data_IF_058877099202
#
_entry.id   IF_058877099202
#
_cell.length_a   1.000
_cell.length_b   1.000
_cell.length_c   1.000
_cell.angle_alpha   90.00
_cell.angle_beta   90.00
_cell.angle_gamma   90.00
#
_symmetry.space_group_name_H-M   'P 1'
#
loop_
_entity.id
_entity.type
_entity.pdbx_description
1 polymer ?
#
# COMPACT_ATOMS: atom_id res chain seq x y z
N UNK A 1 -1.01 -32.99 68.89
CA UNK A 1 0.03 -34.00 68.65
C UNK A 1 0.88 -33.80 67.10
N UNK A 2 2.02 -33.14 67.75
CA UNK A 2 3.57 -34.20 67.18
C UNK A 2 3.23 -34.44 65.88
N UNK A 3 4.77 -34.20 64.81
CA UNK A 3 5.55 -34.21 65.34
C UNK A 3 6.71 -33.31 64.33
N UNK A 4 7.80 -32.45 64.76
CA UNK A 4 8.45 -31.62 63.81
C UNK A 4 9.60 -32.99 63.14
N UNK A 5 10.06 -32.59 62.10
CA UNK A 5 11.12 -33.46 61.82
C UNK A 5 11.89 -32.38 60.78
N UNK A 6 13.28 -31.93 61.16
CA UNK A 6 14.42 -31.04 61.15
C UNK A 6 15.39 -31.60 59.90
N UNK A 7 15.96 -30.91 58.79
CA UNK A 7 17.30 -30.94 58.39
C UNK A 7 17.44 -31.14 57.24
N UNK A 8 17.69 -30.27 56.15
CA UNK A 8 18.96 -29.74 56.35
C UNK A 8 19.64 -28.96 55.03
N UNK A 9 20.22 -27.95 54.61
CA UNK A 9 20.63 -27.46 53.84
C UNK A 9 22.38 -27.67 53.87
N UNK A 10 22.89 -28.41 52.44
CA UNK A 10 24.27 -27.57 52.24
C UNK A 10 24.00 -26.91 50.87
N UNK A 11 24.13 -25.42 51.24
CA UNK A 11 25.20 -24.83 49.93
C UNK A 11 26.28 -25.30 48.95
N UNK A 12 25.65 -24.73 47.48
CA UNK A 12 27.11 -24.84 46.74
C UNK A 12 26.78 -23.95 45.68
N UNK A 13 26.81 -22.34 45.76
CA UNK A 13 27.47 -21.49 44.70
C UNK A 13 27.47 -22.16 43.07
N UNK A 14 26.62 -21.39 42.41
CA UNK A 14 27.21 -20.57 41.06
C UNK A 14 27.53 -21.90 39.69
N UNK A 15 26.81 -21.39 38.85
CA UNK A 15 27.34 -20.72 37.50
C UNK A 15 25.98 -21.46 36.73
N UNK A 16 25.42 -19.88 35.54
CA UNK A 16 25.67 -19.46 34.81
C UNK A 16 24.97 -19.90 33.73
N UNK A 17 23.83 -19.75 33.03
CA UNK A 17 23.64 -19.89 31.80
C UNK A 17 22.17 -19.62 32.14
N UNK A 18 21.83 -18.06 31.34
CA UNK A 18 20.56 -17.23 31.64
C UNK A 18 20.16 -18.34 30.13
N UNK A 19 18.64 -18.39 29.75
CA UNK A 19 18.44 -18.95 28.34
C UNK A 19 18.65 -17.12 27.33
N UNK A 20 19.65 -17.20 26.89
CA UNK A 20 19.34 -16.07 25.24
C UNK A 20 17.99 -16.85 24.68
N UNK A 21 17.39 -15.08 24.87
CA UNK A 21 16.10 -14.70 24.30
C UNK A 21 17.24 -14.66 22.81
N UNK A 22 16.99 -15.64 22.16
CA UNK A 22 17.27 -15.24 20.42
C UNK A 22 16.32 -14.52 20.27
N UNK A 23 16.80 -13.07 20.04
CA UNK A 23 15.90 -12.32 19.09
C UNK A 23 16.19 -12.76 17.87
N UNK A 24 14.65 -13.59 17.58
CA UNK A 24 14.34 -13.99 16.10
C UNK A 24 14.31 -12.64 16.00
N UNK A 25 15.19 -12.28 15.07
CA UNK A 25 14.92 -10.50 14.42
C UNK A 25 14.09 -10.86 13.16
N UNK A 26 13.02 -10.29 13.43
CA UNK A 26 12.27 -10.62 12.06
C UNK A 26 12.99 -10.18 10.67
N UNK A 27 13.05 -11.22 10.01
CA UNK A 27 13.65 -11.10 8.26
C UNK A 27 13.08 -9.21 8.02
N UNK A 28 13.62 -8.65 7.97
CA UNK A 28 13.85 -6.86 7.65
C UNK A 28 13.65 -7.36 5.81
N UNK A 29 12.19 -6.89 5.13
CA UNK A 29 12.31 -6.63 4.32
C UNK A 29 12.90 -5.58 3.63
N UNK A 30 13.78 -5.90 2.41
CA UNK A 30 14.23 -5.10 1.63
C UNK A 30 13.37 -4.97 0.44
N UNK A 31 13.02 -3.58 -0.66
CA UNK A 31 12.16 -3.59 -1.34
C UNK A 31 13.26 -3.04 -2.36
N UNK A 32 12.96 -3.32 -4.08
CA UNK A 32 14.22 -2.76 -5.11
C UNK A 32 12.45 -2.12 -5.93
N UNK A 33 13.09 -1.21 -6.31
CA UNK A 33 12.13 -0.51 -7.19
C UNK A 33 12.89 -0.61 -8.90
N UNK A 34 12.22 -0.76 -9.90
CA UNK A 34 11.91 -0.69 -11.02
C UNK A 34 10.84 0.38 -11.43
N UNK A 35 11.60 1.68 -11.06
CA UNK A 35 10.80 3.05 -12.12
C UNK A 35 10.59 3.30 -13.25
N UNK A 36 11.24 2.81 -14.34
CA UNK A 36 11.10 2.15 -15.46
C UNK A 36 9.90 1.14 -16.10
N UNK A 37 9.90 0.28 -14.81
CA UNK A 37 9.09 -0.62 -15.27
C UNK A 37 7.52 -0.55 -14.76
N UNK A 38 7.52 0.81 -13.61
CA UNK A 38 6.61 1.39 -13.44
C UNK A 38 5.69 2.38 -13.79
N UNK A 39 6.53 3.14 -14.87
CA UNK A 39 6.35 4.28 -15.41
C UNK A 39 5.78 3.16 -17.10
N UNK A 40 6.34 2.39 -17.17
CA UNK A 40 5.32 1.81 -18.37
C UNK A 40 4.32 0.75 -17.94
N UNK A 41 4.24 0.17 -16.34
CA UNK A 41 2.77 -0.08 -16.41
C UNK A 41 1.97 0.97 -16.31
N UNK A 42 2.08 2.34 -15.81
CA UNK A 42 1.14 3.72 -15.92
C UNK A 42 0.90 4.21 -17.30
N UNK A 43 1.80 3.79 -18.36
CA UNK A 43 1.48 4.38 -19.79
C UNK A 43 0.62 3.16 -20.29
N UNK A 44 0.59 1.93 -19.94
CA UNK A 44 0.08 1.05 -20.16
C UNK A 44 -1.58 0.95 -20.26
N UNK A 45 -1.59 1.29 -19.03
CA UNK A 45 -3.46 1.50 -18.50
C UNK A 45 -3.48 2.35 -19.04
N UNK A 46 -4.10 3.18 -20.10
CA UNK A 46 -5.28 4.48 -20.28
C UNK A 46 -6.49 4.12 -20.23
N UNK A 47 -7.22 2.81 -19.66
CA UNK A 47 -8.10 2.48 -19.56
C UNK A 47 -8.62 3.05 -18.18
N UNK A 48 -7.61 2.60 -17.36
CA UNK A 48 -7.44 2.91 -15.57
C UNK A 48 -7.81 4.29 -15.52
N UNK A 49 -6.82 5.21 -16.24
CA UNK A 49 -6.99 6.77 -15.99
C UNK A 49 -8.55 6.95 -16.39
N UNK A 50 -8.86 6.43 -17.70
CA UNK A 50 -10.40 6.58 -18.44
C UNK A 50 -11.10 6.93 -17.19
N UNK A 51 -10.87 5.76 -16.34
CA UNK A 51 -12.22 5.24 -15.25
C UNK A 51 -12.17 6.16 -14.08
N UNK A 52 -11.02 6.43 -13.59
CA UNK A 52 -10.49 7.37 -12.75
C UNK A 52 -11.24 8.64 -12.95
N UNK A 53 -10.90 9.47 -14.21
CA UNK A 53 -11.82 10.43 -14.61
C UNK A 53 -13.07 10.49 -14.66
N UNK A 54 -13.82 9.41 -15.09
CA UNK A 54 -15.58 8.93 -15.27
C UNK A 54 -15.49 8.92 -14.01
N UNK A 55 -15.10 8.40 -12.79
CA UNK A 55 -15.63 8.39 -11.86
C UNK A 55 -15.53 10.10 -11.05
N UNK A 56 -14.66 10.64 -11.08
CA UNK A 56 -14.85 12.61 -10.98
C UNK A 56 -15.99 12.86 -11.72
N UNK A 57 -15.79 12.87 -12.79
CA UNK A 57 -16.83 13.42 -13.73
C UNK A 57 -18.41 13.03 -13.20
N UNK A 58 -18.53 11.57 -13.04
CA UNK A 58 -20.05 11.36 -11.79
C UNK A 58 -19.91 12.42 -11.19
N UNK A 59 -19.00 12.68 -10.01
CA UNK A 59 -19.42 13.21 -8.48
C UNK A 59 -19.48 14.85 -9.44
N UNK A 60 -19.27 15.32 -10.01
CA UNK A 60 -19.78 16.66 -10.68
C UNK A 60 -21.06 16.75 -10.14
N UNK A 61 -21.40 18.13 -9.83
CA UNK A 61 -22.75 18.47 -8.84
C UNK A 61 -23.46 18.40 -10.10
N UNK A 62 -23.00 19.05 -11.42
CA UNK A 62 -23.38 19.32 -12.17
C UNK A 62 -24.40 17.91 -13.21
N UNK A 63 -23.83 16.88 -13.20
CA UNK A 63 -23.73 15.51 -13.98
C UNK A 63 -24.63 14.90 -13.07
N UNK A 64 -24.85 15.06 -11.61
CA UNK A 64 -25.52 14.22 -10.74
C UNK A 64 -27.00 14.75 -10.95
N UNK A 65 -28.58 13.97 -11.11
CA UNK A 65 -29.96 14.03 -11.06
C UNK A 65 -30.15 13.19 -9.52
N UNK A 66 -30.08 14.89 -8.97
CA UNK A 66 -30.74 14.34 -7.44
C UNK A 66 -32.14 14.52 -7.13
N UNK A 67 -33.19 14.12 -8.08
CA UNK A 67 -33.93 14.28 -8.73
C UNK A 67 -34.80 12.30 -9.14
N UNK A 68 -33.58 11.99 -9.30
CA UNK A 68 -33.28 10.69 -10.07
C UNK A 68 -32.54 10.17 -9.56
N UNK A 69 -32.04 9.44 -8.18
CA UNK A 69 -31.05 9.40 -7.69
C UNK A 69 -30.63 7.65 -7.88
N UNK A 70 -31.79 7.09 -8.22
CA UNK A 70 -31.56 5.35 -9.28
C UNK A 70 -30.90 5.27 -10.38
N UNK A 71 -31.05 6.63 -11.18
CA UNK A 71 -30.37 6.40 -12.32
C UNK A 71 -28.29 6.78 -12.01
N UNK A 72 -28.20 8.01 -11.82
CA UNK A 72 -26.80 7.96 -10.96
C UNK A 72 -26.07 6.76 -10.29
N UNK A 73 -27.03 6.83 -9.57
CA UNK A 73 -26.71 5.24 -8.70
C UNK A 73 -26.24 4.04 -9.80
N UNK A 74 -26.80 3.61 -10.81
CA UNK A 74 -26.42 2.60 -11.73
C UNK A 74 -25.03 3.00 -12.37
N UNK A 75 -24.98 4.21 -12.68
CA UNK A 75 -23.75 5.20 -13.41
C UNK A 75 -22.43 5.03 -12.20
N UNK A 76 -22.60 5.25 -11.20
CA UNK A 76 -21.50 4.80 -10.07
C UNK A 76 -21.47 3.04 -9.78
N UNK A 77 -22.28 2.16 -10.24
CA UNK A 77 -22.24 1.30 -9.81
C UNK A 77 -21.23 0.37 -10.74
N UNK A 78 -21.74 0.49 -12.15
CA UNK A 78 -20.45 0.02 -13.11
C UNK A 78 -19.58 0.87 -13.63
N UNK A 79 -19.61 2.02 -12.93
CA UNK A 79 -17.86 2.74 -12.44
C UNK A 79 -17.09 2.22 -11.96
N UNK A 80 -17.65 1.86 -10.33
CA UNK A 80 -16.69 0.80 -9.53
C UNK A 80 -16.46 -0.47 -9.92
N UNK A 81 -17.23 -0.91 -10.24
CA UNK A 81 -16.81 -2.36 -10.67
C UNK A 81 -15.92 -2.26 -11.84
N UNK A 82 -15.86 -1.82 -12.88
CA UNK A 82 -14.60 -1.31 -13.43
C UNK A 82 -13.65 -0.96 -12.81
N UNK A 83 -13.51 -0.26 -12.16
CA UNK A 83 -12.01 0.75 -11.57
C UNK A 83 -11.62 -0.65 -10.63
N UNK A 84 -12.83 -1.30 -9.68
CA UNK A 84 -12.24 -2.47 -9.01
C UNK A 84 -11.10 -3.33 -9.49
N UNK A 85 -11.75 -3.92 -10.97
CA UNK A 85 -10.89 -4.99 -11.52
C UNK A 85 -9.76 -4.33 -12.01
N UNK A 86 -9.51 -3.16 -12.53
CA UNK A 86 -8.13 -1.96 -12.84
C UNK A 86 -7.40 -1.85 -12.09
N UNK A 87 -8.03 -1.70 -10.82
CA UNK A 87 -6.88 -1.43 -10.29
C UNK A 87 -6.50 -2.58 -9.31
N UNK A 88 -6.69 -3.19 -9.18
CA UNK A 88 -6.90 -5.25 -8.76
C UNK A 88 -5.84 -5.13 -9.31
N UNK A 89 -5.65 -5.10 -11.14
CA UNK A 89 -4.71 -5.65 -11.86
C UNK A 89 -3.01 -4.55 -11.54
N UNK A 90 -3.71 -3.13 -11.83
CA UNK A 90 -2.71 -2.38 -11.80
C UNK A 90 -1.70 -2.61 -10.49
N UNK A 91 -2.19 -2.90 -9.16
CA UNK A 91 -1.35 -2.92 -7.49
C UNK A 91 -1.09 -4.41 -7.83
N UNK A 92 -1.54 -5.76 -8.65
CA UNK A 92 -0.22 -6.55 -8.89
C UNK A 92 0.40 -6.52 -9.85
N UNK A 93 0.26 -5.47 -10.98
CA UNK A 93 1.80 -5.36 -12.07
C UNK A 93 2.96 -4.86 -11.18
N UNK A 94 2.26 -3.56 -10.13
CA UNK A 94 3.06 -2.49 -9.65
C UNK A 94 4.01 -3.48 -8.49
N UNK A 95 3.63 -4.68 -8.21
CA UNK A 95 3.48 -5.55 -6.87
C UNK A 95 5.03 -6.18 -7.26
N UNK A 96 4.38 -6.78 -8.36
CA UNK A 96 4.92 -8.00 -9.34
C UNK A 96 6.63 -7.54 -9.54
N UNK A 97 6.32 -6.20 -10.55
CA UNK A 97 7.28 -6.20 -11.18
C UNK A 97 7.90 -4.55 -10.82
N UNK A 98 7.41 -3.57 -10.57
CA UNK A 98 7.86 -2.57 -10.08
C UNK A 98 8.37 -2.51 -8.51
N UNK A 99 7.81 -2.99 -7.72
CA UNK A 99 7.85 -2.56 -6.04
C UNK A 99 8.62 -4.37 -5.46
N UNK A 100 9.69 -5.07 -5.74
CA UNK A 100 10.09 -6.15 -5.52
C UNK A 100 10.36 -6.41 -3.99
N UNK A 101 9.98 -6.96 -3.35
CA UNK A 101 10.03 -7.40 -2.08
C UNK A 101 11.64 -8.43 -2.30
N UNK A 102 12.65 -8.46 -1.30
CA UNK A 102 13.44 -9.53 -1.07
C UNK A 102 13.78 -9.65 0.50
N UNK A 103 14.10 -11.26 0.83
CA UNK A 103 14.79 -11.37 2.33
C UNK A 103 16.03 -10.60 2.35
N UNK A 104 16.19 -9.74 3.71
CA UNK A 104 17.62 -8.94 3.66
C UNK A 104 18.56 -10.08 3.48
N UNK A 105 18.78 -11.29 3.95
CA UNK A 105 19.81 -12.08 3.54
C UNK A 105 20.17 -12.24 2.36
N UNK A 106 18.97 -11.76 1.47
CA UNK A 106 19.72 -11.94 -0.22
C UNK A 106 19.94 -10.61 -0.44
N UNK A 107 18.89 -9.47 0.00
CA UNK A 107 19.50 -8.06 0.00
C UNK A 107 21.05 -7.78 0.26
N UNK A 108 21.18 -8.50 1.24
CA UNK A 108 22.63 -7.84 1.93
C UNK A 108 23.83 -8.84 0.78
N UNK A 109 23.47 -9.45 0.26
CA UNK A 109 24.02 -10.53 -1.03
C UNK A 109 24.43 -9.00 -2.38
N UNK A 110 23.06 -8.63 -2.50
CA UNK A 110 22.96 -7.72 -3.48
C UNK A 110 23.60 -6.38 -2.93
N UNK A 111 23.88 -5.53 -1.95
CA UNK A 111 23.90 -4.59 -1.45
C UNK A 111 25.72 -4.61 -1.28
N UNK A 112 26.14 -5.91 -0.86
CA UNK A 112 27.44 -6.48 -0.54
C UNK A 112 28.60 -5.71 -2.19
N UNK A 113 27.78 -5.72 -3.08
CA UNK A 113 28.08 -5.13 -4.34
C UNK A 113 28.19 -3.75 -4.43
N UNK A 114 27.49 -2.91 -4.03
CA UNK A 114 27.15 -1.57 -4.03
C UNK A 114 27.48 -0.62 -2.89
N UNK A 115 28.89 0.25 -2.67
CA UNK A 115 29.48 0.54 -1.87
C UNK A 115 28.24 1.88 -1.03
N UNK A 116 28.59 1.19 0.73
CA UNK A 116 27.51 2.01 1.33
C UNK A 116 28.08 2.63 2.34
N UNK A 117 27.86 4.32 2.42
CA UNK A 117 27.87 4.82 3.61
C UNK A 117 27.00 6.09 3.24
N UNK A 118 27.23 7.12 2.35
CA UNK A 118 26.10 7.69 2.33
C UNK A 118 24.91 7.40 1.64
N UNK A 119 24.63 6.36 0.99
CA UNK A 119 23.64 6.25 0.56
C UNK A 119 22.68 5.96 1.66
N UNK A 120 22.89 5.86 2.97
CA UNK A 120 21.62 5.04 4.01
C UNK A 120 20.93 5.74 4.13
N UNK A 121 20.22 7.42 5.07
CA UNK A 121 19.46 8.50 4.79
C UNK A 121 18.27 8.20 3.83
N UNK A 122 18.95 8.61 2.31
CA UNK A 122 18.04 8.51 1.22
C UNK A 122 17.54 7.24 0.74
N UNK A 123 18.38 6.11 1.23
CA UNK A 123 18.12 4.64 1.08
C UNK A 123 16.73 4.57 2.32
N UNK A 124 16.79 4.92 3.39
CA UNK A 124 15.92 4.21 4.14
C UNK A 124 14.79 5.18 4.04
N UNK A 125 14.73 6.61 3.49
CA UNK A 125 13.96 7.22 3.06
C UNK A 125 12.69 6.67 1.62
N UNK A 126 13.47 6.25 0.61
CA UNK A 126 13.10 5.07 -0.51
C UNK A 126 12.56 4.44 0.26
N UNK A 127 13.23 3.34 1.01
CA UNK A 127 12.60 1.89 1.75
C UNK A 127 11.22 2.42 2.17
N UNK A 128 11.11 3.64 3.32
CA UNK A 128 10.00 3.78 4.16
C UNK A 128 9.02 4.31 2.98
N UNK A 129 9.36 4.96 1.51
CA UNK A 129 8.00 5.29 1.07
C UNK A 129 7.43 4.12 0.09
N UNK A 130 8.50 3.19 0.01
CA UNK A 130 7.96 1.86 -1.21
C UNK A 130 6.76 1.36 -0.18
N UNK A 131 7.35 1.26 1.50
CA UNK A 131 6.67 0.36 2.41
C UNK A 131 5.23 1.28 2.37
N UNK A 132 5.06 2.31 2.42
CA UNK A 132 4.05 3.28 2.56
C UNK A 132 3.08 3.12 1.09
N UNK A 133 3.71 3.01 0.02
CA UNK A 133 2.69 2.86 -1.29
C UNK A 133 2.38 1.60 -1.44
N UNK A 134 3.38 0.24 -1.37
CA UNK A 134 2.81 -1.12 -1.00
C UNK A 134 1.33 -1.33 0.11
N UNK A 135 1.51 -0.47 1.37
CA UNK A 135 0.69 -0.20 2.22
C UNK A 135 -0.74 0.58 1.87
N UNK A 136 -0.64 1.26 0.99
CA UNK A 136 -1.78 2.10 0.35
C UNK A 136 -2.62 0.83 -0.20
N UNK A 137 -2.08 0.30 -1.27
CA UNK A 137 -2.50 -0.47 -2.34
C UNK A 137 -4.10 -1.44 -1.86
N UNK A 138 -3.39 -1.85 -0.67
CA UNK A 138 -4.19 -3.12 0.21
C UNK A 138 -5.65 -1.87 0.66
N UNK A 139 -5.01 -0.86 1.34
CA UNK A 139 -6.22 0.21 1.85
C UNK A 139 -6.65 0.76 0.81
N UNK A 140 -6.87 1.24 0.06
CA UNK A 140 -7.11 1.71 -1.33
C UNK A 140 -7.94 0.66 -2.38
N UNK A 141 -7.58 -0.26 -2.04
CA UNK A 141 -8.40 -1.58 -2.76
C UNK A 141 -9.42 -1.99 -1.66
N UNK A 142 -9.41 -2.57 -0.88
CA UNK A 142 -10.40 -2.59 0.12
C UNK A 142 -11.68 -1.09 0.11
N UNK A 143 -11.10 -0.16 0.44
CA UNK A 143 -12.11 0.84 0.67
C UNK A 143 -12.67 1.59 -1.20
N UNK A 144 -12.34 0.75 -2.16
CA UNK A 144 -13.01 0.78 -3.31
C UNK A 144 -14.07 -0.72 -3.21
N UNK A 145 -13.58 -1.63 -2.71
CA UNK A 145 -14.46 -2.62 -2.33
C UNK A 145 -15.85 -2.41 -1.42
N UNK A 146 -15.76 -1.52 -0.11
CA UNK A 146 -16.63 -1.01 0.02
C UNK A 146 -17.22 -0.29 -0.48
N UNK A 147 -16.96 1.02 -1.05
CA UNK A 147 -17.80 1.40 -2.26
C UNK A 147 -18.43 0.89 -3.19
N UNK A 148 -18.21 -0.58 -3.32
CA UNK A 148 -18.99 -0.87 -4.25
C UNK A 148 -20.24 -1.51 -3.59
N UNK A 149 -19.74 -2.20 -2.38
CA UNK A 149 -20.58 -2.82 -1.62
C UNK A 149 -21.50 -1.70 -1.21
N UNK A 150 -21.50 -0.46 -0.40
CA UNK A 150 -22.13 0.46 -0.56
C UNK A 150 -23.59 0.98 -1.26
N UNK A 151 -22.68 0.82 -2.83
CA UNK A 151 -23.29 1.22 -4.41
C UNK A 151 -24.32 0.48 -4.17
N UNK A 152 -24.06 -0.92 -4.40
CA UNK A 152 -25.25 -2.14 -4.45
C UNK A 152 -26.19 -2.33 -3.33
N UNK A 153 -25.83 -1.85 -2.18
CA UNK A 153 -26.75 -2.32 -0.98
C UNK A 153 -27.85 -0.77 -1.20
N UNK A 154 -27.49 0.82 -1.14
CA UNK A 154 -28.16 1.92 -1.82
C UNK A 154 -28.88 1.29 -3.36
N UNK A 155 -28.75 0.42 -3.84
CA UNK A 155 -29.59 -0.40 -5.37
C UNK A 155 -30.45 -1.33 -4.81
N UNK A 156 -30.35 -1.76 -3.66
CA UNK A 156 -31.53 -3.23 -3.15
C UNK A 156 -32.23 -2.42 -2.26
N UNK A 157 -31.45 -1.59 -1.51
CA UNK A 157 -32.74 -1.23 -0.68
C UNK A 157 -33.50 0.26 -0.79
N UNK A 158 -33.16 0.76 -2.00
CA UNK A 158 -33.89 1.80 -2.86
C UNK A 158 -32.79 3.32 -2.21
N UNK A 159 -32.13 3.94 -3.17
CA UNK A 159 -31.37 5.10 -2.48
C UNK A 159 -32.58 6.27 -2.86
N UNK A 160 -32.18 6.89 -1.85
CA UNK A 160 -32.98 8.77 -1.68
C UNK A 160 -31.61 9.54 -2.22
N UNK A 161 -32.13 10.87 -2.16
CA UNK A 161 -31.10 11.95 -2.51
C UNK A 161 -29.95 11.95 -1.59
N UNK A 162 -30.24 11.87 -0.02
CA UNK A 162 -29.66 11.98 1.14
C UNK A 162 -28.26 10.10 0.80
N UNK A 163 -28.65 9.40 0.75
CA UNK A 163 -28.47 8.22 0.32
C UNK A 163 -27.21 8.26 -1.00
N UNK A 164 -27.54 8.80 -1.49
CA UNK A 164 -26.19 8.85 -3.15
C UNK A 164 -25.89 10.51 -2.81
N UNK A 165 -25.65 11.47 -1.53
CA UNK A 165 -25.25 12.22 -1.33
C UNK A 165 -23.71 11.72 -0.47
N UNK A 166 -24.27 10.91 0.46
CA UNK A 166 -23.29 10.37 1.10
C UNK A 166 -22.50 9.36 0.75
N UNK A 167 -22.78 8.73 -0.39
CA UNK A 167 -22.00 7.60 -1.54
C UNK A 167 -20.72 8.76 -2.20
N UNK A 168 -21.40 9.76 -2.94
CA UNK A 168 -20.91 10.90 -3.31
C UNK A 168 -19.48 11.22 -2.69
N UNK A 169 -19.91 11.45 -1.27
CA UNK A 169 -18.73 12.05 -0.55
C UNK A 169 -17.92 11.05 0.04
N UNK A 170 -18.29 9.68 0.10
CA UNK A 170 -17.11 8.72 0.03
C UNK A 170 -16.59 8.49 -1.19
N UNK A 171 -16.93 8.74 -2.41
CA UNK A 171 -16.25 8.54 -3.26
C UNK A 171 -14.99 10.19 -3.85
N UNK A 172 -15.42 10.78 -3.10
CA UNK A 172 -14.84 12.07 -3.33
C UNK A 172 -13.39 11.72 -2.43
N UNK A 173 -14.04 11.23 -1.24
CA UNK A 173 -12.44 11.10 -0.05
C UNK A 173 -11.92 9.77 -0.75
N UNK A 174 -11.76 9.15 -1.55
CA UNK A 174 -11.41 7.86 -2.06
C UNK A 174 -10.79 8.31 -3.27
N UNK A 175 -11.09 9.09 -4.06
CA UNK A 175 -10.38 9.52 -5.46
C UNK A 175 -9.49 10.66 -4.58
N UNK A 176 -9.56 11.75 -3.66
CA UNK A 176 -8.71 12.47 -2.97
C UNK A 176 -7.44 11.87 -2.83
N UNK A 177 -7.46 10.12 -1.87
CA UNK A 177 -6.44 9.58 -1.40
C UNK A 177 -6.01 8.50 -2.79
N UNK A 178 -6.65 8.16 -3.74
CA UNK A 178 -6.06 7.32 -5.03
C UNK A 178 -5.26 8.81 -5.39
N UNK A 179 -5.08 9.77 -5.52
CA UNK A 179 -4.39 11.27 -6.29
C UNK A 179 -3.14 11.21 -5.07
N UNK A 180 -3.55 10.92 -4.02
CA UNK A 180 -2.64 11.31 -3.28
C UNK A 180 -1.26 10.31 -3.23
N UNK A 181 -1.85 8.96 -3.24
CA UNK A 181 -1.04 7.36 -3.61
C UNK A 181 -0.25 7.88 -5.03
N UNK A 182 -1.21 8.71 -5.86
CA UNK A 182 -0.67 8.68 -7.27
C UNK A 182 1.13 9.73 -7.23
N UNK A 183 0.87 10.72 -6.43
CA UNK A 183 2.07 11.55 -6.12
C UNK A 183 3.01 11.49 -5.64
N UNK A 184 3.05 10.08 -4.36
CA UNK A 184 3.70 9.48 -3.97
C UNK A 184 4.53 8.70 -4.70
N UNK A 185 3.41 8.08 -5.83
CA UNK A 185 4.51 7.16 -6.78
C UNK A 185 5.26 8.07 -8.07
N UNK A 186 4.86 8.63 -7.92
CA UNK A 186 5.65 9.44 -8.96
C UNK A 186 6.44 10.45 -8.25
N UNK A 187 6.78 10.30 -7.12
CA UNK A 187 7.70 11.18 -6.40
C UNK A 187 8.86 9.82 -6.07
N UNK A 188 8.50 8.72 -6.10
CA UNK A 188 9.11 7.55 -6.05
C UNK A 188 10.36 7.03 -7.25
N UNK A 189 9.26 7.50 -8.13
CA UNK A 189 10.12 7.03 -9.79
C UNK A 189 11.00 8.33 -10.17
N UNK A 190 10.75 9.91 -9.45
CA UNK A 190 11.41 10.63 -9.94
C UNK A 190 12.79 10.34 -9.27
N UNK A 191 12.84 10.11 -7.57
CA UNK A 191 14.13 9.39 -6.57
C UNK A 191 15.02 8.59 -7.61
N UNK A 192 14.16 7.73 -7.71
CA UNK A 192 14.96 6.60 -8.43
C UNK A 192 15.87 7.00 -9.58
N UNK A 193 15.34 8.23 -10.77
CA UNK A 193 15.86 8.78 -11.96
C UNK A 193 16.93 9.20 -11.49
N UNK A 194 16.83 10.50 -10.15
CA UNK A 194 17.88 11.49 -9.95
C UNK A 194 19.11 10.92 -9.34
N UNK A 195 19.28 10.09 -8.46
CA UNK A 195 20.22 8.52 -8.60
C UNK A 195 20.42 8.13 -9.51
N UNK A 196 19.95 7.26 -10.84
CA UNK A 196 20.68 6.97 -11.67
C UNK A 196 21.80 7.75 -12.35
N UNK A 197 21.42 8.90 -12.20
CA UNK A 197 22.57 9.92 -12.91
C UNK A 197 23.74 10.43 -12.22
N UNK A 198 23.40 10.53 -11.07
CA UNK A 198 24.51 10.77 -9.99
C UNK A 198 25.45 9.80 -9.98
N UNK A 199 25.33 8.78 -10.33
CA UNK A 199 26.33 7.13 -10.18
C UNK A 199 27.34 7.31 -11.62
N UNK A 200 26.66 8.14 -12.85
CA UNK A 200 27.24 8.46 -13.98
C UNK A 200 28.50 8.96 -14.66
N UNK A 201 29.01 9.77 -13.10
CA UNK A 201 30.34 10.85 -13.50
C UNK A 201 31.08 10.73 -12.88
N UNK A 202 31.96 9.23 -13.11
CA UNK A 202 33.71 9.25 -12.48
C UNK A 202 34.11 8.33 -14.62
N UNK A 203 34.28 9.27 -15.16
CA UNK A 203 35.64 8.98 -16.17
C UNK A 203 36.31 9.99 -16.72
#
# INVERSE_FOLDING_TARGET
MATVFTGSSPSRSATGHAPQMNSTGDPTIHWFVNAAFLQEIKDSNPHLWHEVHRLRTLCDPESIDFDKPQMSLREFIGCLDGLRDLLALQFALEETYGLISADTATAHRAAALQSIAEQNEAEQERQEMVRSVTGQHRCLYLELVDLVELAEELQYRGCDADGLRSLVESIERFSGDLTAHERLEAELIRLHDSHARTGCTHD
#
